data_IF_800882388605
#
_entry.id   IF_800882388605
#
_cell.length_a   1.000
_cell.length_b   1.000
_cell.length_c   1.000
_cell.angle_alpha   90.00
_cell.angle_beta   90.00
_cell.angle_gamma   90.00
#
_symmetry.space_group_name_H-M   'P 1'
#
loop_
_entity.id
_entity.type
_entity.pdbx_description
1 polymer ?
#
# COMPACT_ATOMS: atom_id res chain seq x y z
N UNK A 1 4.53 4.95 -15.04
CA UNK A 1 4.28 3.72 -14.75
C UNK A 1 5.00 2.81 -15.85
N UNK A 2 6.12 3.04 -16.77
CA UNK A 2 7.34 2.12 -17.15
C UNK A 2 8.09 1.41 -16.40
N UNK A 3 8.29 1.96 -15.51
CA UNK A 3 9.19 0.74 -14.47
C UNK A 3 9.17 -0.19 -14.50
N UNK A 4 8.29 -1.05 -14.27
CA UNK A 4 7.85 -2.38 -13.95
C UNK A 4 8.60 -3.22 -15.48
N UNK A 5 8.15 -2.47 -16.83
CA UNK A 5 8.23 -2.79 -18.02
C UNK A 5 9.92 -2.41 -18.17
N UNK A 6 10.39 -1.42 -18.20
CA UNK A 6 12.11 -0.86 -18.14
C UNK A 6 13.32 -1.88 -17.47
N UNK A 7 12.61 -2.35 -15.75
CA UNK A 7 13.11 -3.05 -14.93
C UNK A 7 13.48 -4.83 -15.62
N UNK A 8 15.07 -4.46 -15.33
CA UNK A 8 16.22 -5.38 -16.27
C UNK A 8 15.08 -6.97 -15.66
N UNK A 9 15.03 -7.10 -13.92
CA UNK A 9 14.54 -7.79 -13.34
C UNK A 9 13.00 -8.24 -13.36
N UNK A 10 12.49 -7.54 -14.08
CA UNK A 10 10.77 -7.72 -14.32
C UNK A 10 10.53 -8.18 -15.54
N UNK A 11 10.48 -7.10 -16.37
CA UNK A 11 9.86 -7.23 -18.08
C UNK A 11 11.26 -7.28 -18.84
N UNK A 12 11.97 -6.46 -18.56
CA UNK A 12 13.14 -6.29 -19.25
C UNK A 12 13.77 -5.62 -20.77
N UNK A 13 12.72 -4.56 -20.92
CA UNK A 13 12.98 -3.53 -21.85
C UNK A 13 13.53 -2.10 -21.94
N UNK A 14 14.44 -1.86 -20.93
CA UNK A 14 15.65 -1.11 -20.72
C UNK A 14 16.38 -0.48 -21.83
N UNK A 15 16.72 -1.39 -22.89
CA UNK A 15 17.66 -1.01 -23.50
C UNK A 15 19.24 -1.28 -23.09
N UNK A 16 18.88 -1.59 -21.70
CA UNK A 16 20.81 -1.70 -21.33
C UNK A 16 21.33 -3.03 -20.86
N UNK A 17 22.56 -3.16 -20.66
CA UNK A 17 22.45 -4.57 -20.20
C UNK A 17 21.87 -5.46 -20.59
N UNK A 18 21.78 -5.79 -21.91
CA UNK A 18 21.15 -6.84 -22.98
C UNK A 18 19.97 -6.85 -23.01
N UNK A 19 19.58 -5.76 -22.22
CA UNK A 19 17.97 -5.98 -22.47
C UNK A 19 17.43 -5.79 -23.89
N UNK A 20 16.08 -5.95 -24.35
CA UNK A 20 15.07 -5.45 -25.50
C UNK A 20 15.53 -3.76 -24.97
N UNK A 21 15.10 -3.31 -25.79
CA UNK A 21 14.82 -1.92 -25.88
C UNK A 21 12.78 -1.70 -25.97
N UNK A 22 12.39 -0.50 -25.49
CA UNK A 22 11.16 -0.11 -25.53
C UNK A 22 10.33 -0.31 -26.69
N UNK A 23 11.00 0.16 -27.90
CA UNK A 23 10.76 0.12 -29.60
C UNK A 23 10.90 -1.37 -29.69
N UNK A 24 11.48 -2.27 -29.07
CA UNK A 24 11.58 -3.80 -29.27
C UNK A 24 9.78 -4.32 -28.64
N UNK A 25 9.44 -3.94 -27.73
CA UNK A 25 8.00 -3.78 -26.86
C UNK A 25 7.00 -3.28 -28.38
N UNK A 26 7.24 -2.35 -28.81
CA UNK A 26 6.26 -1.73 -29.32
C UNK A 26 6.09 -2.75 -30.86
N UNK A 27 7.16 -2.97 -30.77
CA UNK A 27 7.56 -4.19 -32.22
C UNK A 27 6.54 -5.84 -32.18
N UNK A 28 7.14 -6.00 -31.05
CA UNK A 28 6.31 -6.90 -30.51
C UNK A 28 4.64 -6.93 -30.31
N UNK A 29 4.55 -5.90 -29.98
CA UNK A 29 2.91 -5.63 -29.99
C UNK A 29 2.10 -5.56 -31.27
N UNK A 30 2.81 -4.84 -32.40
CA UNK A 30 2.19 -4.57 -33.05
C UNK A 30 2.45 -5.51 -33.99
N UNK A 31 3.08 -7.05 -33.73
CA UNK A 31 3.05 -8.05 -34.59
C UNK A 31 1.85 -9.14 -34.19
N UNK A 32 1.14 -8.17 -33.11
CA UNK A 32 0.33 -9.27 -32.85
C UNK A 32 -1.72 -8.04 -32.94
N UNK A 33 -2.18 -9.40 -33.63
CA UNK A 33 -3.35 -8.50 -34.57
C UNK A 33 -4.74 -8.20 -33.51
N UNK A 34 -4.56 -8.27 -32.29
CA UNK A 34 -5.64 -7.37 -31.63
C UNK A 34 -4.94 -6.76 -31.23
N UNK A 35 -3.77 -5.95 -30.69
CA UNK A 35 -3.11 -4.82 -29.93
C UNK A 35 -3.78 -3.56 -31.45
N UNK A 36 -3.85 -3.94 -32.45
CA UNK A 36 -4.16 -2.26 -33.51
C UNK A 36 -5.94 -2.45 -33.44
N UNK A 37 -6.45 -3.38 -32.85
CA UNK A 37 -8.06 -3.08 -32.41
C UNK A 37 -7.97 -2.66 -31.24
N UNK A 38 -7.07 -3.10 -30.32
CA UNK A 38 -7.57 -2.56 -28.99
C UNK A 38 -6.92 -0.31 -29.06
N UNK A 39 -5.98 -0.83 -29.49
CA UNK A 39 -5.34 0.96 -29.57
C UNK A 39 -6.52 1.53 -30.50
N UNK A 40 -7.17 1.14 -31.55
CA UNK A 40 -8.09 1.92 -32.08
C UNK A 40 -9.51 2.01 -31.74
N UNK A 41 -9.59 1.15 -30.33
CA UNK A 41 -10.52 1.47 -29.64
C UNK A 41 -10.47 2.20 -28.63
N UNK A 42 -9.52 2.25 -28.05
CA UNK A 42 -9.16 3.19 -27.29
C UNK A 42 -8.86 4.73 -27.21
N UNK A 43 -7.48 4.75 -28.33
CA UNK A 43 -7.34 5.68 -29.06
C UNK A 43 -7.56 6.33 -30.29
N UNK A 44 -8.79 6.10 -31.31
CA UNK A 44 -9.39 6.25 -32.02
C UNK A 44 -8.23 5.61 -33.29
N UNK A 45 -6.94 5.62 -33.07
CA UNK A 45 -5.96 4.63 -34.40
C UNK A 45 -5.22 3.68 -33.47
N UNK A 46 -4.54 3.18 -34.56
CA UNK A 46 -3.97 2.15 -34.29
C UNK A 46 -2.60 1.66 -33.88
N UNK A 47 -1.93 2.80 -34.24
CA UNK A 47 -0.67 3.50 -33.43
C UNK A 47 -0.41 3.21 -32.06
N UNK A 48 0.49 2.43 -32.14
CA UNK A 48 1.08 1.88 -30.97
C UNK A 48 2.47 2.93 -30.22
N UNK A 49 2.59 3.52 -29.03
CA UNK A 49 3.74 4.00 -28.99
C UNK A 49 3.38 3.96 -27.39
N UNK A 50 4.89 4.06 -26.81
CA UNK A 50 5.30 4.24 -25.62
C UNK A 50 4.23 5.18 -24.78
N UNK A 51 3.85 6.18 -24.90
CA UNK A 51 2.82 7.24 -24.03
C UNK A 51 1.74 6.72 -24.54
N UNK A 52 1.05 5.89 -25.27
CA UNK A 52 -0.21 5.60 -25.45
C UNK A 52 -0.31 3.92 -24.54
N UNK A 53 0.78 2.88 -24.32
CA UNK A 53 0.82 2.36 -23.54
C UNK A 53 0.80 2.99 -21.97
N UNK A 54 1.92 3.82 -21.71
CA UNK A 54 1.86 4.34 -20.19
C UNK A 54 0.27 4.96 -20.49
N UNK A 55 -0.26 5.73 -20.89
CA UNK A 55 -1.78 6.10 -20.63
C UNK A 55 -3.00 4.60 -20.32
N UNK A 56 -2.65 3.91 -21.38
CA UNK A 56 -3.55 2.07 -21.04
C UNK A 56 -3.48 2.27 -19.74
N UNK A 57 -2.24 2.06 -19.39
CA UNK A 57 -1.48 1.08 -17.86
C UNK A 57 -1.61 2.20 -16.54
N UNK A 58 -1.82 3.44 -16.95
CA UNK A 58 -2.29 4.54 -16.21
C UNK A 58 -3.78 4.01 -15.92
N UNK A 59 -4.64 3.88 -16.39
CA UNK A 59 -6.04 4.03 -16.91
C UNK A 59 -6.29 2.59 -16.33
N UNK A 60 -5.50 1.46 -16.22
CA UNK A 60 -5.89 0.83 -15.93
C UNK A 60 -5.47 0.21 -14.23
N UNK A 61 -4.43 0.65 -13.86
CA UNK A 61 -4.06 0.90 -12.48
C UNK A 61 -5.53 1.83 -11.49
N UNK A 62 -5.50 3.03 -12.91
CA UNK A 62 -6.70 3.51 -11.70
C UNK A 62 -8.03 2.94 -11.74
N UNK A 63 -8.35 1.89 -12.50
CA UNK A 63 -9.89 1.37 -12.85
C UNK A 63 -9.73 -0.03 -11.34
N UNK A 64 -8.49 0.34 -10.75
CA UNK A 64 -8.92 -0.82 -9.68
C UNK A 64 -8.68 -0.23 -8.88
N UNK A 65 -10.13 -0.48 -7.94
CA UNK A 65 -10.66 0.47 -7.10
C UNK A 65 -11.33 -0.38 -5.91
N UNK A 66 -10.71 -0.27 -4.74
CA UNK A 66 -11.29 -1.30 -4.06
C UNK A 66 -12.03 -0.34 -2.70
N UNK A 67 -13.58 0.00 -2.75
CA UNK A 67 -14.18 0.65 -1.75
C UNK A 67 -15.75 0.12 -1.38
N UNK A 68 -15.60 -1.19 -1.51
CA UNK A 68 -16.77 -2.44 -1.18
C UNK A 68 -16.23 -2.87 0.37
N UNK A 69 -15.76 -2.27 0.90
CA UNK A 69 -15.29 -3.06 2.31
C UNK A 69 -15.84 -3.08 3.33
N UNK A 70 -16.19 -3.58 4.54
CA UNK A 70 -16.79 -3.77 5.45
C UNK A 70 -16.62 -1.97 6.39
N UNK A 71 -15.31 -1.48 5.92
CA UNK A 71 -15.29 -0.03 6.30
C UNK A 71 -16.12 0.74 5.74
N UNK A 72 -16.04 0.90 4.24
CA UNK A 72 -16.80 1.92 3.52
C UNK A 72 -18.38 1.90 3.46
N UNK A 73 -19.09 0.49 4.07
CA UNK A 73 -20.13 0.10 4.40
C UNK A 73 -20.69 1.33 5.57
N UNK A 74 -19.78 0.86 6.74
CA UNK A 74 -19.93 1.29 8.18
C UNK A 74 -19.82 2.84 7.80
N UNK A 75 -18.87 3.23 7.20
CA UNK A 75 -18.72 5.11 6.85
C UNK A 75 -19.93 5.67 6.55
N UNK A 76 -20.57 4.92 5.73
CA UNK A 76 -21.43 5.47 5.24
C UNK A 76 -23.14 5.17 6.33
N UNK A 77 -22.82 4.59 7.22
CA UNK A 77 -23.71 4.99 8.14
C UNK A 77 -23.79 5.93 9.23
N UNK A 78 -22.89 6.41 9.46
CA UNK A 78 -22.35 7.87 10.18
C UNK A 78 -22.12 9.19 9.49
N UNK A 79 -21.89 10.29 10.38
CA UNK A 79 -21.50 11.62 9.83
C UNK A 79 -20.36 11.46 9.85
N UNK A 80 -19.57 11.35 10.31
CA UNK A 80 -18.30 11.10 10.43
C UNK A 80 -17.60 9.81 10.87
N UNK A 81 -16.17 10.17 10.50
CA UNK A 81 -15.34 8.69 10.79
C UNK A 81 -14.59 8.74 12.87
N UNK A 82 -14.65 9.84 13.34
CA UNK A 82 -14.76 9.66 14.60
C UNK A 82 -15.45 9.13 15.53
N UNK A 83 -17.24 8.76 14.40
CA UNK A 83 -18.25 7.56 15.57
C UNK A 83 -18.20 6.83 15.63
N UNK A 84 -18.67 5.39 16.32
CA UNK A 84 -18.16 4.22 16.32
C UNK A 84 -19.08 3.74 14.92
N UNK A 85 -18.53 2.77 14.04
CA UNK A 85 -19.60 2.39 13.24
C UNK A 85 -20.58 1.31 13.24
N UNK A 86 -21.74 1.15 13.08
CA UNK A 86 -22.58 -0.07 13.70
C UNK A 86 -22.81 -1.06 13.31
N UNK A 87 -21.96 -1.56 12.20
CA UNK A 87 -21.46 -2.58 11.42
C UNK A 87 -20.12 -3.41 11.91
N UNK A 88 -19.24 -2.78 13.01
CA UNK A 88 -18.38 -2.93 13.62
C UNK A 88 -18.74 -3.74 14.59
N UNK A 89 -17.78 -4.44 14.99
CA UNK A 89 -17.58 -5.45 16.59
C UNK A 89 -16.75 -4.06 17.03
N UNK A 90 -16.56 -4.25 18.62
CA UNK A 90 -16.40 -3.58 19.68
C UNK A 90 -14.59 -3.61 19.94
N UNK A 91 -14.25 -4.69 19.02
CA UNK A 91 -12.73 -4.90 18.78
C UNK A 91 -12.32 -4.34 17.71
N UNK A 92 -13.33 -4.00 16.56
CA UNK A 92 -12.90 -3.21 15.69
C UNK A 92 -13.07 -1.54 15.47
N UNK A 93 -13.90 -1.34 16.38
CA UNK A 93 -14.41 0.36 16.40
C UNK A 93 -13.07 0.36 17.36
N UNK A 94 -12.47 -0.20 18.45
CA UNK A 94 -11.49 0.15 19.02
C UNK A 94 -10.35 0.22 18.57
N UNK A 95 -10.29 -0.99 17.32
CA UNK A 95 -8.84 -0.36 16.77
C UNK A 95 -9.17 0.89 16.13
N UNK A 96 -10.06 1.14 15.15
CA UNK A 96 -10.60 2.06 14.25
C UNK A 96 -9.71 3.36 15.42
N UNK A 97 -10.47 3.78 16.60
CA UNK A 97 -10.06 4.95 16.71
C UNK A 97 -8.65 4.75 17.69
N UNK A 98 -8.03 3.95 17.80
CA UNK A 98 -6.71 3.66 17.74
C UNK A 98 -5.93 4.28 16.83
N UNK A 99 -5.97 3.69 15.88
CA UNK A 99 -5.12 4.21 14.36
C UNK A 99 -5.65 5.85 13.90
N UNK A 100 -7.20 6.32 14.52
CA UNK A 100 -7.31 7.68 14.31
C UNK A 100 -6.81 8.59 14.90
N UNK A 101 -6.80 8.14 16.43
CA UNK A 101 -6.34 9.18 17.32
C UNK A 101 -4.80 9.08 17.41
N UNK A 102 -4.18 10.65 17.94
CA UNK A 102 -2.61 10.59 17.72
C UNK A 102 -2.35 10.20 19.02
N UNK A 103 -1.23 9.21 19.33
CA UNK A 103 -0.25 9.08 20.69
C UNK A 103 -0.10 10.50 21.47
N UNK A 104 -0.37 10.34 22.64
CA UNK A 104 0.39 11.24 23.68
C UNK A 104 1.86 10.45 24.25
N UNK A 105 2.84 11.31 24.08
CA UNK A 105 4.14 10.66 24.09
C UNK A 105 4.58 11.18 25.45
N UNK A 106 5.58 11.10 26.27
CA UNK A 106 6.38 11.63 27.30
C UNK A 106 7.74 11.99 26.74
N UNK A 107 8.85 12.45 27.59
CA UNK A 107 9.89 13.66 26.63
C UNK A 107 10.83 11.96 26.26
N UNK A 108 10.60 10.92 26.43
CA UNK A 108 11.91 9.82 26.23
C UNK A 108 11.01 9.07 24.62
N UNK A 109 9.79 9.70 24.08
CA UNK A 109 9.02 9.25 23.06
C UNK A 109 8.25 7.88 23.30
N UNK A 110 7.90 7.46 24.21
CA UNK A 110 6.72 6.61 24.81
C UNK A 110 5.64 6.76 25.28
N UNK A 111 4.46 6.73 24.72
CA UNK A 111 3.34 6.60 24.63
C UNK A 111 2.95 6.86 26.08
N UNK A 112 2.24 7.51 26.44
CA UNK A 112 1.56 7.32 28.00
C UNK A 112 -0.10 7.96 27.70
N UNK A 113 -0.64 8.26 26.43
CA UNK A 113 -2.22 7.74 26.41
C UNK A 113 -3.01 8.63 24.86
N UNK A 114 -4.08 8.29 24.40
CA UNK A 114 -4.03 8.75 23.52
C UNK A 114 -4.42 7.26 22.16
N UNK A 115 -4.60 7.18 21.42
CA UNK A 115 -4.42 6.00 19.99
C UNK A 115 -2.60 5.73 19.63
N UNK A 116 -2.59 5.34 18.43
CA UNK A 116 -1.33 5.24 18.12
C UNK A 116 -1.23 6.02 16.61
N UNK A 117 -1.89 7.22 16.08
CA UNK A 117 -1.82 7.86 15.57
C UNK A 117 -1.17 7.63 13.88
N UNK A 118 -1.89 6.23 13.41
CA UNK A 118 -1.29 5.73 11.65
C UNK A 118 -2.13 6.42 11.11
N UNK A 119 -3.16 7.50 10.73
CA UNK A 119 -3.92 8.28 10.08
C UNK A 119 -3.30 9.59 10.14
N UNK A 120 -2.24 9.73 10.72
CA UNK A 120 -1.28 10.88 10.47
C UNK A 120 -0.16 10.60 9.02
N UNK A 121 -0.29 9.69 8.72
CA UNK A 121 0.24 9.07 7.29
C UNK A 121 -0.73 8.38 6.51
N UNK A 122 -1.20 7.46 6.80
CA UNK A 122 -2.26 6.96 5.99
C UNK A 122 -3.96 7.72 6.25
N UNK A 123 -4.09 8.35 5.52
CA UNK A 123 -5.37 9.14 5.59
C UNK A 123 -6.61 8.54 4.99
N UNK A 124 -7.85 8.30 5.79
CA UNK A 124 -8.96 7.61 5.04
C UNK A 124 -9.44 8.56 3.60
N UNK A 125 -9.92 8.40 2.87
CA UNK A 125 -10.37 7.11 2.28
C UNK A 125 -9.40 5.93 1.93
N UNK A 126 -8.76 6.64 1.37
CA UNK A 126 -7.80 5.94 0.35
C UNK A 126 -6.48 5.04 1.21
N UNK A 127 -6.24 5.57 2.78
CA UNK A 127 -4.95 5.27 3.59
C UNK A 127 -3.77 4.74 2.95
N UNK A 128 -3.55 5.97 2.10
CA UNK A 128 -2.19 5.33 1.51
C UNK A 128 -1.66 6.67 2.01
N UNK A 129 -0.13 6.01 2.07
CA UNK A 129 0.79 7.25 2.34
C UNK A 129 1.17 8.78 2.55
N UNK A 130 0.90 9.34 3.05
CA UNK A 130 1.40 10.62 2.94
C UNK A 130 2.59 11.01 1.51
N UNK A 131 2.90 11.60 0.87
CA UNK A 131 4.06 11.50 -0.25
C UNK A 131 5.10 12.21 0.49
N UNK A 132 5.03 13.24 1.29
CA UNK A 132 6.09 13.89 2.41
C UNK A 132 6.87 13.08 3.41
N UNK A 133 5.81 11.86 3.41
CA UNK A 133 6.75 10.78 4.60
C UNK A 133 8.25 10.30 4.36
N UNK A 134 8.78 10.38 5.09
CA UNK A 134 10.32 9.79 5.24
C UNK A 134 10.13 8.43 5.52
N UNK A 135 11.40 7.83 6.21
CA UNK A 135 11.89 6.52 5.93
C UNK A 135 11.14 5.97 7.62
N UNK A 136 10.34 5.21 7.17
CA UNK A 136 9.28 4.38 8.09
C UNK A 136 10.30 3.38 9.52
N UNK A 137 11.62 3.27 9.73
CA UNK A 137 12.32 2.42 10.26
C UNK A 137 12.67 1.25 9.29
N UNK A 138 12.04 0.66 8.60
CA UNK A 138 12.56 -0.17 7.52
C UNK A 138 13.78 -0.17 6.98
N UNK A 139 14.80 -0.54 6.97
CA UNK A 139 16.61 -0.21 6.33
C UNK A 139 16.88 -1.07 5.52
N UNK A 140 16.53 -2.78 5.91
CA UNK A 140 17.20 -3.32 5.07
C UNK A 140 16.48 -3.46 3.93
N UNK A 141 17.40 -4.38 2.81
CA UNK A 141 17.17 -4.00 1.41
C UNK A 141 17.06 -5.88 0.80
N UNK A 142 15.87 -6.07 -0.71
CA UNK A 142 15.93 -7.29 -0.74
C UNK A 142 16.85 -8.38 -1.52
N UNK A 143 17.44 -9.23 -0.48
CA UNK A 143 18.68 -9.87 -0.82
C UNK A 143 20.19 -9.16 -1.39
N UNK A 144 20.25 -7.79 -0.62
CA UNK A 144 21.35 -7.51 -0.13
C UNK A 144 22.12 -7.17 0.67
N UNK A 145 23.17 -7.04 1.01
CA UNK A 145 23.78 -6.07 2.16
C UNK A 145 23.84 -5.11 2.26
N UNK A 146 23.33 -4.38 3.23
CA UNK A 146 23.32 -2.83 3.27
C UNK A 146 21.93 -2.28 3.75
N UNK A 147 21.68 -0.74 3.92
CA UNK A 147 21.04 -0.18 4.55
C UNK A 147 20.41 0.92 3.16
N UNK A 148 19.21 0.59 3.01
CA UNK A 148 18.29 1.41 2.32
C UNK A 148 17.56 2.55 3.27
N UNK A 149 17.53 3.80 3.06
CA UNK A 149 17.25 5.37 4.26
C UNK A 149 16.17 5.99 3.33
N UNK A 150 15.96 5.33 2.19
CA UNK A 150 15.49 6.23 0.88
C UNK A 150 13.52 6.32 1.47
N UNK A 151 12.95 7.29 1.27
CA UNK A 151 11.63 7.15 1.24
C UNK A 151 11.11 6.29 0.47
N UNK A 152 10.53 5.43 0.86
CA UNK A 152 9.22 4.53 -0.01
C UNK A 152 8.10 4.88 0.32
N UNK A 153 7.04 5.31 -0.80
CA UNK A 153 6.04 5.58 -0.35
C UNK A 153 5.27 4.19 -0.54
N UNK A 154 4.74 3.62 0.30
CA UNK A 154 3.84 2.45 1.04
C UNK A 154 2.36 2.85 0.03
N UNK A 155 1.97 1.79 -0.50
CA UNK A 155 0.65 1.74 -0.99
C UNK A 155 -0.23 2.22 -0.14
N UNK A 156 -1.64 2.36 -0.45
CA UNK A 156 -2.78 1.81 0.18
C UNK A 156 -2.67 1.16 1.16
N UNK A 157 -3.51 0.99 2.60
CA UNK A 157 -3.67 -0.10 3.51
C UNK A 157 -4.72 -1.02 3.02
N UNK A 158 -6.06 -0.70 2.02
CA UNK A 158 -6.93 -1.40 1.04
C UNK A 158 -6.44 -2.85 0.93
N UNK A 159 -7.11 -4.03 1.02
CA UNK A 159 -6.87 -5.02 0.80
C UNK A 159 -5.61 -5.60 1.43
N UNK A 160 -5.70 -5.29 2.41
CA UNK A 160 -4.04 -6.08 3.05
C UNK A 160 -4.19 -7.65 3.14
N UNK A 161 -5.34 -8.24 3.64
CA UNK A 161 -5.91 -9.26 3.90
C UNK A 161 -6.71 -9.74 2.39
N UNK A 162 -6.96 -10.95 2.18
CA UNK A 162 -7.80 -11.46 1.14
C UNK A 162 -9.03 -11.85 2.07
N UNK A 163 -9.85 -12.42 1.34
CA UNK A 163 -11.11 -12.63 1.85
C UNK A 163 -11.41 -14.20 2.77
N UNK A 164 -10.21 -14.78 2.07
CA UNK A 164 -9.78 -16.13 3.26
C UNK A 164 -9.59 -15.84 4.53
N UNK A 165 -8.63 -14.84 4.81
CA UNK A 165 -7.83 -14.19 5.65
C UNK A 165 -6.35 -14.22 5.55
N UNK A 166 -5.91 -15.02 4.63
CA UNK A 166 -4.68 -14.81 4.30
C UNK A 166 -3.75 -13.52 3.77
N UNK A 167 -3.19 -13.24 3.98
CA UNK A 167 -2.38 -11.84 3.37
C UNK A 167 -2.04 -11.70 2.38
N UNK A 168 -1.99 -10.52 2.26
CA UNK A 168 -1.67 -10.03 0.28
C UNK A 168 -0.15 -10.08 -0.44
N UNK A 169 0.46 -10.30 0.40
CA UNK A 169 2.14 -10.86 -0.12
C UNK A 169 2.97 -10.39 1.61
N UNK A 170 3.88 -10.17 1.07
CA UNK A 170 4.88 -9.40 1.78
C UNK A 170 4.69 -7.84 2.29
N UNK A 171 4.72 -7.40 3.79
CA UNK A 171 4.98 -6.10 4.09
C UNK A 171 5.99 -5.32 4.28
N UNK A 172 6.27 -3.71 3.91
CA UNK A 172 7.16 -3.42 3.87
C UNK A 172 7.62 -3.32 2.14
N UNK A 173 8.68 -2.31 2.10
CA UNK A 173 8.76 -2.45 1.05
C UNK A 173 10.41 -3.54 0.43
N UNK A 174 10.49 -4.23 1.61
CA UNK A 174 11.33 -4.88 1.24
C UNK A 174 10.67 -6.95 1.54
N UNK A 175 9.27 -6.41 2.01
CA UNK A 175 8.69 -7.55 2.06
C UNK A 175 9.20 -8.32 3.78
N UNK A 176 9.37 -7.49 4.84
CA UNK A 176 9.99 -7.87 5.96
C UNK A 176 9.17 -8.85 6.81
N UNK A 177 7.81 -8.55 6.64
CA UNK A 177 6.22 -9.26 7.60
C UNK A 177 5.65 -10.00 6.69
N UNK A 178 5.34 -10.72 7.30
CA UNK A 178 4.36 -11.89 6.44
C UNK A 178 2.78 -11.73 6.87
N UNK A 179 2.93 -11.02 8.19
CA UNK A 179 1.84 -10.66 8.70
C UNK A 179 1.35 -9.34 9.46
N UNK A 180 0.31 -8.87 9.49
CA UNK A 180 -0.06 -7.72 10.11
C UNK A 180 0.16 -7.27 11.52
N UNK A 181 0.49 -8.35 12.35
CA UNK A 181 0.77 -8.09 13.46
C UNK A 181 2.65 -8.37 13.79
N UNK A 182 3.29 -8.00 13.20
CA UNK A 182 4.56 -8.03 12.11
C UNK A 182 4.89 -5.97 12.30
N UNK A 183 4.03 -6.10 11.26
CA UNK A 183 3.69 -4.55 11.04
C UNK A 183 3.84 -4.19 12.17
N UNK A 184 2.87 -4.38 13.60
CA UNK A 184 1.87 -3.28 14.54
C UNK A 184 3.11 -3.47 15.26
N UNK A 185 3.40 -4.34 15.62
CA UNK A 185 4.79 -4.88 16.40
C UNK A 185 6.31 -3.82 16.17
N UNK A 186 6.45 -3.76 14.76
CA UNK A 186 7.55 -2.90 13.96
C UNK A 186 7.15 -0.91 14.66
N UNK A 187 6.21 -0.66 14.91
CA UNK A 187 5.44 0.10 14.72
C UNK A 187 5.55 0.61 16.36
N UNK A 188 5.29 -0.35 17.03
CA UNK A 188 5.15 -0.30 18.77
C UNK A 188 6.50 -0.07 19.28
N UNK A 189 7.92 -0.02 18.81
CA UNK A 189 9.19 0.22 18.53
C UNK A 189 9.68 -0.21 17.64
N UNK A 190 9.81 1.30 17.39
CA UNK A 190 11.18 1.43 16.13
C UNK A 190 12.62 1.49 16.64
N UNK A 191 12.77 0.76 15.95
CA UNK A 191 14.59 0.53 16.05
C UNK A 191 15.81 2.18 14.73
N UNK A 192 15.39 3.15 15.37
CA UNK A 192 16.32 4.04 14.99
C UNK A 192 17.35 3.82 14.64
N UNK A 193 17.97 2.90 14.94
CA UNK A 193 19.94 2.66 14.84
C UNK A 193 20.35 3.09 13.41
N UNK A 194 20.96 3.77 13.09
CA UNK A 194 21.52 3.69 12.13
C UNK A 194 20.87 4.90 10.77
N UNK A 195 19.84 5.06 11.40
CA UNK A 195 18.63 5.43 10.58
C UNK A 195 18.83 7.22 10.14
N UNK A 196 19.17 7.91 9.95
CA UNK A 196 19.12 9.58 9.55
C UNK A 196 18.01 10.21 9.31
N UNK A 197 17.73 9.03 8.11
CA UNK A 197 15.85 9.91 7.24
C UNK A 197 14.84 9.22 8.05
N UNK A 198 14.61 8.16 9.51
CA UNK A 198 13.40 8.23 9.83
C UNK A 198 12.24 9.23 9.79
N UNK A 199 11.13 9.02 9.63
CA UNK A 199 9.85 10.40 9.66
C UNK A 199 10.13 10.73 10.73
N UNK A 200 9.97 12.12 11.27
CA UNK A 200 9.99 12.39 12.25
C UNK A 200 8.54 12.48 13.23
N UNK A 201 7.13 12.18 12.69
CA UNK A 201 6.17 11.37 13.32
C UNK A 201 6.34 10.41 14.10
N UNK A 202 7.69 9.70 13.79
CA UNK A 202 7.70 8.63 14.34
C UNK A 202 8.99 9.16 15.73
N UNK A 203 9.82 9.69 15.64
CA UNK A 203 10.39 10.69 16.39
C UNK A 203 10.20 11.24 17.25
N UNK A 204 8.81 11.74 18.21
CA UNK A 204 8.51 12.13 19.16
C UNK A 204 9.44 12.65 20.21
N UNK A 205 9.79 14.20 20.55
CA UNK A 205 10.67 14.04 21.22
C UNK A 205 12.12 14.07 20.53
N UNK A 206 12.36 13.48 19.30
CA UNK A 206 13.99 13.39 19.17
C UNK A 206 13.92 12.05 19.31
N UNK A 207 13.63 11.07 19.84
CA UNK A 207 13.79 9.77 20.29
C UNK A 207 12.55 8.41 18.99
N UNK A 208 13.30 7.61 18.70
CA UNK A 208 12.21 6.64 18.35
C UNK A 208 10.72 6.09 18.75
N UNK A 209 10.08 5.98 18.65
CA UNK A 209 8.69 5.94 18.83
C UNK A 209 8.62 4.88 19.82
N UNK A 210 7.95 5.12 21.15
CA UNK A 210 7.52 3.39 22.16
C UNK A 210 5.91 3.56 22.50
N UNK A 211 4.83 2.73 21.04
CA UNK A 211 4.10 2.53 21.61
C UNK A 211 3.25 2.50 22.44
N UNK A 212 4.12 1.31 23.33
CA UNK A 212 3.30 0.34 24.68
C UNK A 212 2.34 -0.17 24.62
N UNK A 213 1.59 -0.56 23.11
CA UNK A 213 0.47 -1.25 22.86
C UNK A 213 0.45 -2.48 23.95
N UNK A 214 -0.37 -2.53 24.83
CA UNK A 214 -0.97 -3.73 24.80
C UNK A 214 -1.33 -4.78 23.95
N UNK A 215 -1.65 -6.80 24.15
CA UNK A 215 -1.83 -7.56 23.19
C UNK A 215 -3.47 -6.76 22.79
N UNK A 216 -4.35 -6.25 23.89
CA UNK A 216 -5.47 -6.30 22.92
C UNK A 216 -5.38 -5.14 21.70
N UNK A 217 -5.14 -3.69 22.24
CA UNK A 217 -4.61 -2.92 21.49
C UNK A 217 -4.14 -3.08 20.11
N UNK A 218 -3.20 -4.66 19.73
CA UNK A 218 -2.47 -4.44 18.76
C UNK A 218 -3.73 -5.54 18.06
N UNK A 219 -4.22 -6.41 18.85
CA UNK A 219 -5.41 -7.33 17.96
C UNK A 219 -7.05 -6.60 17.64
N UNK A 220 -6.65 -4.94 17.84
CA UNK A 220 -7.90 -4.21 17.98
C UNK A 220 -7.15 -3.57 16.30
N UNK A 221 -6.09 -2.63 16.31
CA UNK A 221 -5.60 -2.69 14.97
C UNK A 221 -5.76 -3.52 13.71
N UNK A 222 -5.57 -4.95 14.25
CA UNK A 222 -5.16 -6.07 13.44
C UNK A 222 -6.85 -5.98 12.68
N UNK A 223 -7.81 -6.02 13.72
CA UNK A 223 -9.18 -6.52 13.19
C UNK A 223 -9.56 -4.97 12.57
N UNK A 224 -9.23 -3.87 12.94
CA UNK A 224 -9.46 -2.71 11.97
C UNK A 224 -9.12 -3.09 10.68
N UNK A 225 -7.76 -3.46 10.41
CA UNK A 225 -7.31 -3.18 9.13
C UNK A 225 -7.82 -4.08 8.71
N UNK A 226 -8.38 -5.63 8.77
CA UNK A 226 -9.08 -6.36 8.03
C UNK A 226 -10.49 -5.83 7.69
N UNK A 227 -10.55 -4.83 8.42
CA UNK A 227 -12.14 -3.98 7.88
C UNK A 227 -11.64 -3.56 6.51
N UNK A 228 -10.43 -3.54 6.37
CA UNK A 228 -10.24 -2.25 4.71
C UNK A 228 -10.40 -3.27 3.70
N UNK A 229 -10.46 -4.48 4.07
CA UNK A 229 -10.10 -5.69 2.61
C UNK A 229 -12.08 -5.43 1.86
N UNK A 230 -11.99 -5.47 0.90
CA UNK A 230 -13.19 -5.60 -0.33
C UNK A 230 -13.15 -7.11 -0.73
N UNK A 231 -14.21 -7.24 -2.13
CA UNK A 231 -14.27 -8.68 -2.15
C UNK A 231 -14.57 -8.27 -3.86
N UNK A 232 -15.23 -7.23 -4.50
CA UNK A 232 -15.53 -6.85 -5.69
C UNK A 232 -13.91 -6.45 -6.78
N UNK A 233 -12.77 -6.44 -6.39
CA UNK A 233 -12.03 -6.71 -6.85
C UNK A 233 -10.71 -8.04 -6.97
N UNK A 234 -11.54 -9.07 -6.66
CA UNK A 234 -11.12 -10.54 -6.78
C UNK A 234 -12.45 -11.30 -7.53
N UNK A 235 -13.49 -10.80 -7.47
CA UNK A 235 -14.93 -11.56 -8.18
C UNK A 235 -15.02 -10.96 -9.39
N UNK A 236 -14.88 -9.53 -9.43
CA UNK A 236 -15.34 -8.42 -11.18
C UNK A 236 -14.17 -9.29 -11.83
N UNK A 237 -15.09 -9.64 -12.98
CA UNK A 237 -14.80 -9.89 -14.08
C UNK A 237 -13.69 -8.48 -14.93
N UNK A 238 -14.35 -7.60 -14.78
CA UNK A 238 -13.44 -6.57 -15.30
C UNK A 238 -11.96 -6.38 -15.14
N UNK A 239 -11.16 -7.01 -14.24
CA UNK A 239 -9.49 -7.30 -13.55
C UNK A 239 -9.51 -8.78 -13.91
N UNK A 240 -10.08 -9.66 -14.57
CA UNK A 240 -9.36 -10.99 -14.41
C UNK A 240 -8.44 -11.06 -16.28
N UNK A 241 -8.40 -12.11 -15.94
CA UNK A 241 -7.74 -12.60 -17.27
C UNK A 241 -8.87 -12.25 -18.56
N UNK A 242 -8.56 -11.15 -19.48
CA UNK A 242 -9.44 -11.00 -20.63
C UNK A 242 -9.05 -12.42 -21.78
N UNK A 243 -8.12 -12.94 -21.96
CA UNK A 243 -7.68 -14.31 -22.81
C UNK A 243 -8.29 -15.23 -22.39
N UNK A 244 -9.10 -15.91 -23.14
CA UNK A 244 -9.59 -17.53 -23.25
C UNK A 244 -7.85 -18.44 -23.56
N UNK A 245 -7.82 -19.20 -22.68
CA UNK A 245 -6.86 -19.93 -23.14
C UNK A 245 -7.30 -20.91 -24.11
#
# INVERSE_FOLDING_TARGET
>A
TTQPIQDHIEMGFSGENGDLSFDDLIVKLENIPYYSVLFFNAFGTETISEFRIQQALAQFVRSIQSFDSKYDQGRTLVDNNNQPFPNFSNLENTGKNLFNQPPIFNTNGMRINGGVGCAGCHQAPEFDVDPNSLNNGVIGTIGQLGADLTNTRAPSLRDLVKQNGDTNGGFMHNGAFEELIGVINHYNDIDGTGNSNLDSRLRPGGNPQQLNMTLNEKNALVAFMETLSGSDLYTNPKWSNPFIE
#
